data_IF_981258460807
#
_entry.id   IF_981258460807
#
_cell.length_a   1.000
_cell.length_b   1.000
_cell.length_c   1.000
_cell.angle_alpha   90.00
_cell.angle_beta   90.00
_cell.angle_gamma   90.00
#
_symmetry.space_group_name_H-M   'P 1'
#
loop_
_entity.id
_entity.type
_entity.pdbx_description
1 polymer ?
#
# COMPACT_ATOMS: atom_id res chain seq x y z
N UNK A 1 -13.13 -15.59 3.55
CA UNK A 1 -12.66 -14.20 2.56
C UNK A 1 -12.11 -13.50 3.81
N UNK A 2 -11.19 -12.53 2.37
CA UNK A 2 -9.96 -12.34 3.64
C UNK A 2 -10.29 -10.56 3.08
N UNK A 3 -10.38 -9.44 3.65
CA UNK A 3 -10.10 -8.39 3.70
C UNK A 3 -8.83 -7.23 3.99
N UNK A 4 -8.69 -6.57 2.95
CA UNK A 4 -7.68 -5.64 3.57
C UNK A 4 -7.98 -3.81 3.12
N UNK A 5 -8.30 -3.39 4.41
CA UNK A 5 -8.34 -1.92 4.61
C UNK A 5 -6.69 -1.03 4.55
N UNK A 6 -6.60 -0.47 3.61
CA UNK A 6 -6.24 0.41 3.60
C UNK A 6 -5.93 1.33 4.09
N UNK A 7 -5.48 2.43 5.10
CA UNK A 7 -5.45 3.45 5.74
C UNK A 7 -4.67 4.81 6.08
N UNK A 8 -5.26 5.94 5.04
CA UNK A 8 -4.25 6.97 5.28
C UNK A 8 -4.90 8.17 6.18
N UNK A 9 -4.51 7.84 7.04
CA UNK A 9 -4.69 9.80 7.90
C UNK A 9 -3.69 9.61 8.71
N UNK A 10 -3.19 10.76 9.32
CA UNK A 10 -1.50 11.02 10.12
C UNK A 10 -2.41 10.81 11.43
N UNK A 11 -3.89 10.94 11.86
CA UNK A 11 -4.22 11.12 13.57
C UNK A 11 -5.03 9.71 13.65
N UNK A 12 -4.41 9.15 14.96
CA UNK A 12 -5.07 8.03 15.06
C UNK A 12 -6.43 7.92 15.96
N UNK A 13 -6.84 9.13 15.74
CA UNK A 13 -8.11 9.29 16.59
C UNK A 13 -9.07 10.04 15.52
N UNK A 14 -8.83 9.97 14.21
CA UNK A 14 -9.40 10.69 13.20
C UNK A 14 -10.98 9.85 13.47
N UNK A 15 -11.89 10.35 12.37
CA UNK A 15 -12.86 9.81 11.74
C UNK A 15 -12.89 8.78 11.02
N UNK A 16 -11.50 9.14 9.93
CA UNK A 16 -11.19 7.87 9.19
C UNK A 16 -10.47 6.64 10.20
N UNK A 17 -9.72 6.79 10.89
CA UNK A 17 -9.16 5.66 11.38
C UNK A 17 -10.25 5.15 12.46
N UNK A 18 -11.06 5.33 13.17
CA UNK A 18 -12.51 4.75 13.61
C UNK A 18 -13.24 4.24 12.42
N UNK A 19 -13.15 5.03 11.49
CA UNK A 19 -14.12 4.20 10.14
C UNK A 19 -13.12 3.09 9.49
N UNK A 20 -12.23 2.91 9.49
CA UNK A 20 -11.63 1.77 9.06
C UNK A 20 -11.78 0.47 10.64
N UNK A 21 -11.52 0.98 11.45
CA UNK A 21 -11.20 -0.08 12.37
C UNK A 21 -12.70 -0.65 12.69
N UNK A 22 -13.77 0.52 12.67
CA UNK A 22 -15.55 -0.26 12.70
C UNK A 22 -15.74 -1.36 11.55
N UNK A 23 -14.87 -0.73 9.82
CA UNK A 23 -15.03 -1.85 8.86
C UNK A 23 -14.39 -2.79 9.22
N UNK A 24 -13.34 -3.14 10.12
CA UNK A 24 -12.23 -4.27 10.02
C UNK A 24 -14.11 -5.34 11.09
N UNK A 25 -14.15 -4.84 12.34
CA UNK A 25 -14.74 -5.67 13.23
C UNK A 25 -15.92 -5.76 12.82
N UNK A 26 -16.80 -5.24 11.66
CA UNK A 26 -18.20 -5.41 11.03
C UNK A 26 -17.77 -6.56 9.90
N UNK A 27 -16.86 -6.72 9.50
CA UNK A 27 -16.11 -7.40 8.18
C UNK A 27 -16.50 -9.19 9.45
N UNK A 28 -14.79 -8.77 10.53
CA UNK A 28 -15.42 -10.05 11.25
C UNK A 28 -16.22 -10.42 12.16
N UNK A 29 -17.17 -9.84 11.97
CA UNK A 29 -18.86 -10.32 12.65
C UNK A 29 -19.36 -10.94 11.43
N UNK A 30 -19.30 -10.76 10.92
CA UNK A 30 -19.55 -11.22 9.14
C UNK A 30 -19.15 -12.67 8.81
N UNK A 31 -18.46 -13.07 9.45
CA UNK A 31 -17.04 -14.26 9.02
C UNK A 31 -15.65 -14.06 8.85
N UNK A 32 -15.30 -12.62 8.27
CA UNK A 32 -14.54 -12.42 7.29
C UNK A 32 -13.24 -12.34 8.03
N UNK A 33 -11.76 -12.83 7.83
CA UNK A 33 -10.80 -12.08 8.07
C UNK A 33 -10.49 -10.82 8.13
N UNK A 34 -9.86 -10.30 8.47
CA UNK A 34 -9.63 -8.40 8.08
C UNK A 34 -8.35 -7.59 8.48
N UNK A 35 -7.76 -7.02 7.83
CA UNK A 35 -6.74 -6.57 8.01
C UNK A 35 -6.69 -5.02 7.75
N UNK A 36 -6.04 -3.83 8.51
CA UNK A 36 -5.36 -3.11 8.61
C UNK A 36 -4.02 -2.73 7.92
N UNK A 37 -4.71 -1.76 6.77
CA UNK A 37 -2.57 -1.35 6.39
C UNK A 37 -2.40 0.27 6.72
N UNK A 38 -2.20 0.46 7.63
CA UNK A 38 -2.26 1.75 8.61
C UNK A 38 -0.64 2.22 7.61
N UNK A 39 -0.73 3.21 6.54
CA UNK A 39 0.11 3.39 5.89
C UNK A 39 1.04 4.79 6.50
N UNK A 40 0.75 5.74 7.75
CA UNK A 40 1.29 6.11 7.89
C UNK A 40 2.37 5.88 9.70
N UNK A 41 1.30 4.98 10.43
CA UNK A 41 1.77 4.06 11.35
C UNK A 41 3.11 3.65 10.85
N UNK A 42 2.90 3.10 9.51
CA UNK A 42 3.96 1.80 9.27
C UNK A 42 5.49 2.69 8.69
N UNK A 43 4.92 4.46 8.72
CA UNK A 43 5.90 4.85 8.13
C UNK A 43 6.11 4.34 6.73
N UNK A 44 5.07 4.48 5.71
CA UNK A 44 5.16 3.56 4.43
C UNK A 44 6.22 4.96 4.11
N UNK A 45 6.95 4.65 2.77
CA UNK A 45 8.01 6.03 2.13
C UNK A 45 6.80 5.62 0.83
N UNK A 46 6.27 7.07 0.47
CA UNK A 46 5.39 7.31 -0.79
C UNK A 46 5.99 7.38 -2.08
N UNK A 47 7.60 7.82 -1.96
CA UNK A 47 7.89 8.52 -3.04
C UNK A 47 9.01 7.23 -3.77
N UNK A 48 8.59 7.07 -4.68
CA UNK A 48 9.29 5.99 -5.99
C UNK A 48 10.52 6.86 -6.30
N UNK A 49 11.46 5.69 -6.35
CA UNK A 49 13.23 6.39 -6.48
C UNK A 49 14.31 5.33 -6.93
N UNK A 50 15.24 6.16 -7.81
CA UNK A 50 16.29 4.83 -7.86
C UNK A 50 16.91 4.22 -6.77
N UNK A 51 16.89 5.16 -5.60
CA UNK A 51 17.30 4.46 -3.90
C UNK A 51 16.73 3.07 -3.73
N UNK A 52 15.55 3.28 -3.96
CA UNK A 52 14.79 1.65 -3.61
C UNK A 52 15.08 0.83 -4.48
N UNK A 53 16.24 0.91 -5.48
CA UNK A 53 16.49 -0.72 -6.48
C UNK A 53 17.88 -0.50 -6.70
N UNK A 54 18.54 -1.30 -5.10
CA UNK A 54 20.09 -1.15 -4.93
C UNK A 54 20.65 -1.90 -6.38
N UNK A 55 19.88 -3.32 -6.80
CA UNK A 55 20.66 -3.44 -7.65
C UNK A 55 19.56 -3.68 -9.35
N UNK A 56 20.16 -2.32 -10.11
CA UNK A 56 18.88 -1.99 -11.05
C UNK A 56 18.97 -2.66 -12.19
N UNK A 57 18.29 -2.93 -13.32
CA UNK A 57 18.02 -3.32 -14.60
C UNK A 57 18.94 -3.05 -15.32
N UNK A 58 18.67 -1.34 -15.44
CA UNK A 58 19.60 -0.03 -15.77
C UNK A 58 19.92 0.58 -15.29
N UNK A 59 21.38 1.08 -14.95
CA UNK A 59 22.09 1.53 -13.89
C UNK A 59 21.82 2.98 -14.43
N UNK A 60 21.92 3.24 -16.14
CA UNK A 60 22.05 4.64 -16.85
C UNK A 60 20.85 5.38 -16.52
N UNK A 61 19.76 4.40 -16.82
CA UNK A 61 18.22 5.27 -16.80
C UNK A 61 17.07 4.71 -16.18
N UNK A 62 16.85 5.46 -14.67
CA UNK A 62 15.77 5.23 -14.26
C UNK A 62 14.65 4.81 -14.55
N UNK A 63 14.19 3.42 -14.83
CA UNK A 63 12.62 3.34 -15.66
C UNK A 63 11.76 3.24 -14.21
N UNK A 64 10.76 3.87 -13.44
CA UNK A 64 9.70 2.99 -12.50
C UNK A 64 9.55 1.96 -12.87
N UNK A 65 8.48 1.65 -13.86
CA UNK A 65 8.19 0.46 -14.24
C UNK A 65 9.17 -0.70 -14.45
N UNK A 66 10.51 -0.69 -14.90
CA UNK A 66 10.94 -1.10 -15.98
C UNK A 66 12.12 -1.78 -14.40
N UNK A 67 11.97 -0.93 -13.46
CA UNK A 67 12.88 -1.64 -12.16
C UNK A 67 11.92 -2.37 -10.84
N UNK A 68 10.60 -1.80 -11.52
CA UNK A 68 9.81 -2.48 -10.38
C UNK A 68 9.40 -4.04 -11.04
N UNK A 69 9.38 -4.12 -12.38
CA UNK A 69 9.22 -5.48 -12.95
C UNK A 69 10.14 -6.08 -12.91
N UNK A 70 11.50 -5.76 -12.96
CA UNK A 70 12.62 -6.59 -12.75
C UNK A 70 12.94 -7.38 -11.22
N UNK A 71 12.46 -6.22 -10.36
CA UNK A 71 11.93 -6.78 -8.83
C UNK A 71 11.42 -7.81 -8.66
N UNK A 72 10.58 -7.57 -9.11
CA UNK A 72 9.31 -8.55 -9.17
C UNK A 72 9.50 -10.05 -9.25
N UNK A 73 10.36 -9.50 -10.75
CA UNK A 73 10.84 -10.62 -11.38
C UNK A 73 12.02 -11.56 -10.70
N UNK A 74 12.49 -10.86 -10.10
CA UNK A 74 14.01 -11.40 -9.29
C UNK A 74 13.65 -11.46 -8.03
N UNK A 75 12.63 -11.55 -7.43
CA UNK A 75 12.06 -11.23 -5.76
C UNK A 75 12.79 -10.80 -5.01
N UNK A 76 13.31 -9.38 -5.67
CA UNK A 76 14.05 -8.39 -5.02
C UNK A 76 13.03 -6.53 -5.01
N UNK A 77 11.93 -7.02 -4.40
CA UNK A 77 10.97 -5.83 -3.83
C UNK A 77 11.51 -5.45 -3.10
N UNK A 78 11.42 -3.90 -3.16
CA UNK A 78 12.10 -3.33 -1.63
C UNK A 78 11.03 -4.00 -0.42
N UNK A 79 11.42 -4.13 0.70
CA UNK A 79 10.54 -5.18 2.43
C UNK A 79 9.20 -4.27 2.10
N UNK A 80 9.48 -3.24 2.71
CA UNK A 80 7.77 -2.63 2.90
C UNK A 80 7.04 -2.37 1.60
N UNK A 81 7.23 -2.71 0.06
CA UNK A 81 6.62 -2.76 -1.03
C UNK A 81 6.21 -4.59 -1.08
N UNK A 82 6.95 -4.91 -0.87
CA UNK A 82 6.85 -6.97 -0.68
C UNK A 82 5.88 -7.12 -0.04
N UNK A 83 6.13 -6.42 1.61
CA UNK A 83 4.77 -6.15 2.58
C UNK A 83 3.14 -6.67 2.03
N UNK A 84 3.04 -5.15 1.22
CA UNK A 84 2.00 -5.01 1.33
C UNK A 84 1.02 -5.72 -0.25
N UNK A 85 2.32 -5.76 -0.98
CA UNK A 85 1.85 -6.68 -1.97
C UNK A 85 1.23 -8.07 -1.75
N UNK A 86 1.94 -8.60 -1.19
CA UNK A 86 1.84 -9.87 -0.01
C UNK A 86 0.09 -9.62 0.52
N UNK A 87 -0.19 -8.82 1.14
CA UNK A 87 -1.59 -8.36 1.70
C UNK A 87 -2.52 -8.33 0.66
N UNK A 88 -2.10 -7.57 -0.58
CA UNK A 88 -3.21 -7.46 -1.47
C UNK A 88 -3.14 -8.94 -2.09
N UNK A 89 -2.24 -9.27 -2.76
CA UNK A 89 -2.46 -11.09 -3.37
C UNK A 89 -3.59 -12.18 -2.40
N UNK A 90 -3.41 -12.10 -1.03
CA UNK A 90 -4.07 -12.32 -0.46
C UNK A 90 -5.37 -12.10 0.08
N UNK A 91 -6.14 -10.55 -0.42
CA UNK A 91 -7.06 -10.14 -0.41
C UNK A 91 -8.16 -10.26 -1.76
N UNK A 92 -9.52 -10.76 -0.95
CA UNK A 92 -10.82 -10.96 -1.70
C UNK A 92 -11.47 -9.41 -1.85
N UNK A 93 -11.29 -8.60 -0.97
CA UNK A 93 -12.10 -7.16 -1.06
C UNK A 93 -10.52 -6.18 -0.44
N UNK A 94 -10.62 -4.97 -1.23
CA UNK A 94 -9.73 -4.38 -0.54
C UNK A 94 -10.52 -2.53 -0.69
N UNK A 95 -10.39 -2.17 0.31
CA UNK A 95 -10.78 -0.98 1.12
C UNK A 95 -9.74 -0.08 1.29
N UNK A 96 -10.27 1.58 0.24
CA UNK A 96 -9.08 2.38 0.66
C UNK A 96 -10.24 3.68 1.84
N UNK A 97 -9.17 3.55 2.75
CA UNK A 97 -10.09 4.56 4.04
C UNK A 97 -9.20 5.83 4.01
N UNK A 98 -9.60 6.73 3.55
CA UNK A 98 -8.91 7.69 3.25
C UNK A 98 -9.36 9.61 3.43
N UNK A 99 -9.04 10.43 3.91
CA UNK A 99 -9.80 11.67 3.57
C UNK A 99 -9.68 12.51 1.93
N UNK A 100 -10.57 13.15 1.81
CA UNK A 100 -10.49 13.52 0.48
C UNK A 100 -9.62 15.30 0.87
N UNK A 101 -8.28 15.59 0.26
CA UNK A 101 -7.56 16.37 0.48
C UNK A 101 -7.49 16.95 -1.00
N UNK A 102 -7.79 18.25 -1.45
CA UNK A 102 -7.39 19.07 -2.44
C UNK A 102 -8.04 18.39 -3.70
N UNK A 103 -9.31 17.84 -3.32
CA UNK A 103 -10.21 16.94 -4.28
C UNK A 103 -9.89 15.57 -4.56
N UNK A 104 -8.82 14.64 -4.01
CA UNK A 104 -7.85 13.55 -4.24
C UNK A 104 -7.78 13.03 -2.96
N UNK A 105 -6.54 12.02 -2.76
CA UNK A 105 -6.14 11.04 -1.82
C UNK A 105 -5.14 11.91 -0.84
N UNK A 106 -4.40 11.35 -0.07
CA UNK A 106 -3.28 11.90 0.43
C UNK A 106 -2.21 11.14 -0.05
N UNK A 107 -1.11 12.15 -0.27
CA UNK A 107 -0.31 11.98 -0.84
C UNK A 107 0.75 10.18 -0.53
N UNK A 108 0.45 9.95 0.60
CA UNK A 108 0.72 8.71 1.18
C UNK A 108 0.10 7.71 0.40
N UNK A 109 -1.34 7.70 -0.01
CA UNK A 109 -2.12 6.79 -0.66
C UNK A 109 -1.46 6.95 -2.44
N UNK A 110 -1.24 7.86 -2.76
CA UNK A 110 -1.07 7.92 -3.93
C UNK A 110 0.55 6.96 -4.20
N UNK A 111 1.18 7.13 -3.19
CA UNK A 111 2.44 6.87 -3.28
C UNK A 111 2.32 5.29 -3.50
N UNK A 112 1.59 4.98 -2.20
CA UNK A 112 1.48 3.39 -2.62
C UNK A 112 0.66 2.51 -3.61
N UNK A 113 -0.12 3.60 -4.30
CA UNK A 113 -0.78 3.03 -5.33
C UNK A 113 0.72 2.87 -6.48
N UNK A 114 1.51 3.89 -6.49
CA UNK A 114 2.91 4.21 -7.40
C UNK A 114 3.56 2.67 -7.20
N UNK A 115 3.74 2.75 -6.45
CA UNK A 115 4.66 1.95 -5.80
C UNK A 115 4.49 0.21 -5.60
N UNK A 116 2.96 0.06 -5.04
CA UNK A 116 2.96 -1.43 -4.40
C UNK A 116 1.61 -2.07 -6.12
N UNK A 117 1.03 -1.52 -6.73
CA UNK A 117 0.60 -1.61 -8.57
C UNK A 117 1.83 -1.91 -9.08
N UNK A 118 2.55 -2.88 -8.88
CA UNK A 118 3.65 -3.17 -9.59
C UNK A 118 3.43 -3.77 -11.04
N UNK A 119 3.88 -3.25 -11.84
CA UNK A 119 4.04 -3.37 -13.03
C UNK A 119 4.13 -4.67 -13.91
N UNK A 120 3.47 -5.32 -14.28
CA UNK A 120 3.34 -6.90 -14.31
C UNK A 120 2.98 -7.75 -14.08
#
# INVERSE_FOLDING_TARGET
MHALIVLAHPEAKSFNAQMAQIGKETLEAEGWTAEISDLYRQGFDPCEGQDHFPAPKEPDYFSAQGEQRHAADTDALPPQVKAEVEKLERADLVVFQFPMWWFSTPAILKGWLDRCLVYG
#
